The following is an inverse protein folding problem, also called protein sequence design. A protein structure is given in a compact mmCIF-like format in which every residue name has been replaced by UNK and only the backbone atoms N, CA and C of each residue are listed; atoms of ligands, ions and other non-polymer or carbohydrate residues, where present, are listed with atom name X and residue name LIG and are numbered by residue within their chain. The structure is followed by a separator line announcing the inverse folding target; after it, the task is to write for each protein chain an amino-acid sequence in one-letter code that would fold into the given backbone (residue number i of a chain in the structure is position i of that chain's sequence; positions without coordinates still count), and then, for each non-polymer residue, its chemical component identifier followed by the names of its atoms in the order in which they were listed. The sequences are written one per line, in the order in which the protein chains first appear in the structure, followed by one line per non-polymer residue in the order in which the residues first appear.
data_IF_360650399659
#
_entry.id   IF_360650399659
#
_cell.length_a   1.000
_cell.length_b   1.000
_cell.length_c   1.000
_cell.angle_alpha   90.00
_cell.angle_beta   90.00
_cell.angle_gamma   90.00
#
_symmetry.space_group_name_H-M   'P 1'
#
loop_
_entity.id
_entity.type
_entity.pdbx_description
1 polymer ?
#
# COMPACT_ATOMS: atom_id res chain seq x y z
N UNK A 1 25.88 10.96 -22.39
CA UNK A 1 25.06 10.21 -21.19
C UNK A 1 25.39 10.65 -19.91
N UNK A 2 24.64 10.98 -19.13
CA UNK A 2 24.84 10.52 -17.27
C UNK A 2 24.62 9.55 -17.04
N UNK A 3 25.57 9.17 -16.73
CA UNK A 3 25.59 7.54 -15.78
C UNK A 3 24.31 6.95 -15.37
N UNK A 4 23.42 8.24 -14.69
CA UNK A 4 22.14 7.61 -14.50
C UNK A 4 20.84 7.73 -15.45
N UNK A 5 20.75 7.99 -16.59
CA UNK A 5 20.12 7.36 -17.79
C UNK A 5 20.60 6.37 -18.60
N UNK A 6 20.24 4.87 -17.79
CA UNK A 6 20.88 3.80 -18.42
C UNK A 6 19.71 3.37 -19.61
N UNK A 7 19.69 2.92 -20.85
CA UNK A 7 19.47 2.91 -21.98
C UNK A 7 17.72 2.28 -21.61
N UNK A 8 17.71 0.64 -20.38
CA UNK A 8 16.03 0.61 -20.74
C UNK A 8 15.20 1.29 -19.43
N UNK A 9 15.77 2.68 -18.89
CA UNK A 9 15.45 3.79 -18.32
C UNK A 9 15.39 4.83 -18.99
N UNK A 10 15.48 4.99 -20.02
CA UNK A 10 15.48 6.15 -21.31
C UNK A 10 14.16 5.46 -21.92
N UNK A 11 14.43 4.49 -21.98
CA UNK A 11 13.14 4.00 -22.72
C UNK A 11 11.80 3.55 -22.63
N UNK A 12 11.71 3.40 -20.79
CA UNK A 12 10.41 3.38 -19.97
C UNK A 12 10.25 5.22 -19.99
N UNK A 13 10.99 6.25 -19.87
CA UNK A 13 10.82 7.54 -19.99
C UNK A 13 10.03 7.91 -21.30
N UNK A 14 10.69 7.80 -22.17
CA UNK A 14 10.30 8.26 -23.70
C UNK A 14 8.48 7.50 -23.83
N UNK A 15 8.45 6.88 -23.13
CA UNK A 15 6.69 6.18 -23.60
C UNK A 15 5.90 6.65 -22.39
N UNK A 16 6.77 7.21 -20.98
CA UNK A 16 6.04 8.30 -20.51
C UNK A 16 5.77 9.20 -20.99
N UNK A 17 6.23 9.78 -21.79
CA UNK A 17 6.39 11.26 -22.53
C UNK A 17 7.33 12.37 -21.75
N UNK A 18 8.08 11.56 -21.31
CA UNK A 18 9.44 12.46 -21.11
C UNK A 18 10.81 12.08 -21.35
N UNK A 19 11.71 12.46 -21.08
CA UNK A 19 13.15 11.90 -21.40
C UNK A 19 14.27 12.24 -20.27
N UNK A 20 15.13 11.48 -20.35
CA UNK A 20 16.28 11.43 -18.86
C UNK A 20 16.86 13.01 -18.59
N UNK A 21 16.19 14.18 -19.71
CA UNK A 21 16.89 15.67 -19.01
C UNK A 21 15.97 16.43 -18.56
N UNK A 22 14.70 15.65 -18.41
CA UNK A 22 13.58 15.93 -17.38
C UNK A 22 13.31 15.88 -15.79
N UNK A 23 14.40 14.74 -15.62
CA UNK A 23 14.84 14.17 -14.53
C UNK A 23 14.74 15.03 -13.33
N UNK A 24 15.61 16.42 -13.55
CA UNK A 24 16.29 17.21 -12.90
C UNK A 24 17.12 16.33 -11.80
N UNK A 25 16.76 17.53 -10.09
CA UNK A 25 18.08 16.53 -9.32
C UNK A 25 17.62 16.00 -8.22
N UNK A 26 17.91 15.92 -7.09
CA UNK A 26 17.51 15.17 -6.16
C UNK A 26 16.41 15.68 -5.51
N UNK A 27 16.13 16.66 -5.79
CA UNK A 27 14.28 17.44 -5.20
C UNK A 27 14.15 18.30 -7.00
N UNK A 28 13.44 17.91 -7.34
CA UNK A 28 12.55 18.43 -8.48
C UNK A 28 11.32 19.21 -8.16
N UNK A 29 11.06 20.59 -8.77
CA UNK A 29 9.51 20.71 -8.81
C UNK A 29 9.18 21.19 -9.99
N UNK A 30 8.18 20.72 -10.39
CA UNK A 30 6.89 20.94 -11.55
C UNK A 30 5.74 21.69 -11.44
N UNK A 31 5.34 22.42 -12.66
CA UNK A 31 3.98 23.09 -12.50
C UNK A 31 3.13 21.79 -12.77
N UNK A 32 2.12 21.80 -11.45
CA UNK A 32 1.16 20.68 -11.77
C UNK A 32 0.00 20.42 -12.89
N UNK A 33 0.15 22.14 -13.35
CA UNK A 33 -1.14 22.02 -14.95
C UNK A 33 0.19 22.14 -16.09
N UNK A 34 0.94 21.62 -16.38
CA UNK A 34 1.90 21.31 -17.23
C UNK A 34 2.62 19.46 -17.03
N UNK A 35 1.79 18.85 -16.02
CA UNK A 35 2.22 17.38 -16.46
C UNK A 35 1.56 16.88 -17.27
N UNK A 36 2.10 15.63 -17.73
CA UNK A 36 1.54 14.89 -19.41
C UNK A 36 0.08 14.82 -19.35
N UNK A 37 -0.57 14.29 -18.06
CA UNK A 37 -2.06 14.42 -18.30
C UNK A 37 -2.45 14.75 -16.83
N UNK A 38 -4.19 15.09 -16.98
CA UNK A 38 -4.62 15.45 -15.83
C UNK A 38 -5.04 14.86 -14.31
N UNK A 39 -4.72 13.57 -14.99
CA UNK A 39 -4.82 12.52 -13.56
C UNK A 39 -3.69 12.71 -12.76
N UNK A 40 -2.63 12.56 -12.78
CA UNK A 40 -1.11 13.45 -12.69
C UNK A 40 -1.53 13.46 -11.34
N UNK A 41 -1.76 15.16 -11.25
CA UNK A 41 -1.55 16.31 -10.39
C UNK A 41 -3.37 15.59 -9.66
N UNK A 42 -4.15 15.16 -10.06
CA UNK A 42 -5.48 14.56 -9.24
C UNK A 42 -5.13 13.44 -8.48
N UNK A 43 -3.96 12.69 -8.56
CA UNK A 43 -3.57 11.49 -8.16
C UNK A 43 -2.83 11.63 -7.03
N UNK A 44 -2.15 13.12 -6.86
CA UNK A 44 -0.72 13.29 -6.38
C UNK A 44 -1.74 13.76 -4.62
N UNK A 45 -2.67 14.78 -5.38
CA UNK A 45 -3.58 15.51 -4.26
C UNK A 45 -4.19 14.48 -3.87
N UNK A 46 -4.80 13.62 -4.37
CA UNK A 46 -5.21 12.64 -3.30
C UNK A 46 -4.76 12.07 -2.27
N UNK A 47 -3.53 11.77 -2.40
CA UNK A 47 -2.38 10.45 -1.87
C UNK A 47 -1.86 11.31 -0.90
N UNK A 48 -1.15 12.38 -1.55
CA UNK A 48 -0.81 13.16 -0.37
C UNK A 48 -1.49 13.72 0.70
N UNK A 49 -2.91 14.40 0.80
CA UNK A 49 -3.63 14.44 0.73
C UNK A 49 -4.19 13.69 2.18
N UNK A 50 -4.24 12.28 1.99
CA UNK A 50 -4.40 11.04 2.56
C UNK A 50 -3.31 11.11 3.37
N UNK A 51 -1.88 10.87 3.05
CA UNK A 51 -1.32 10.78 4.14
C UNK A 51 -0.86 12.04 5.11
N UNK A 52 -1.19 13.03 4.71
CA UNK A 52 -1.47 14.43 5.69
C UNK A 52 -2.15 14.06 6.72
N UNK A 53 -3.42 13.85 6.33
CA UNK A 53 -4.39 13.13 7.38
C UNK A 53 -4.17 12.15 7.83
N UNK A 54 -3.55 11.18 7.73
CA UNK A 54 -2.95 9.98 8.65
C UNK A 54 -1.81 10.02 9.31
N UNK A 55 -1.26 11.20 9.37
CA UNK A 55 -0.17 11.83 9.70
C UNK A 55 -0.54 12.86 10.95
N UNK A 56 -1.24 13.34 10.75
CA UNK A 56 -2.43 14.25 11.39
C UNK A 56 -2.77 13.71 12.38
N UNK A 57 -3.71 12.80 12.19
CA UNK A 57 -4.20 11.54 13.01
C UNK A 57 -3.30 11.27 13.86
N UNK A 58 -2.76 10.58 13.68
CA UNK A 58 -1.54 9.74 14.54
C UNK A 58 -0.55 10.80 15.43
N UNK A 59 -0.63 11.68 15.10
CA UNK A 59 -0.35 12.69 15.85
C UNK A 59 -1.93 13.34 17.42
N UNK A 60 -2.53 13.45 16.22
CA UNK A 60 -3.59 14.16 17.43
C UNK A 60 -3.66 12.48 18.24
N UNK A 61 -3.93 11.37 17.72
CA UNK A 61 -4.37 10.06 18.74
C UNK A 61 -3.41 9.68 19.60
N UNK A 62 -2.08 10.54 19.71
CA UNK A 62 -1.01 9.71 20.43
C UNK A 62 -1.05 10.56 21.62
N UNK A 63 -1.67 12.27 21.21
CA UNK A 63 -1.02 13.58 22.03
C UNK A 63 -2.89 13.37 23.21
N UNK A 64 -3.83 12.69 22.49
CA UNK A 64 -4.76 12.55 23.60
C UNK A 64 -5.27 11.73 24.17
N UNK A 65 -4.67 10.41 23.22
CA UNK A 65 -5.32 9.05 23.78
C UNK A 65 -3.62 8.32 24.16
N UNK A 66 -2.42 8.51 24.27
CA UNK A 66 -1.42 7.70 24.69
C UNK A 66 -1.02 7.12 23.67
N UNK A 67 -1.84 7.00 22.72
CA UNK A 67 -1.58 5.62 21.50
C UNK A 67 -0.80 5.77 20.88
N UNK A 68 0.53 5.44 20.25
CA UNK A 68 1.80 6.11 19.41
C UNK A 68 1.53 4.87 18.16
N UNK A 69 0.92 4.00 17.97
CA UNK A 69 0.74 3.09 17.36
C UNK A 69 0.39 3.24 15.97
N UNK A 70 -0.72 4.63 15.22
CA UNK A 70 -0.74 4.95 13.83
C UNK A 70 0.88 5.80 13.50
N UNK A 71 1.54 6.46 14.63
CA UNK A 71 2.30 7.30 14.46
C UNK A 71 3.87 6.49 13.65
N UNK A 72 4.07 4.74 14.64
CA UNK A 72 4.86 3.76 14.24
C UNK A 72 4.58 3.49 13.27
N UNK A 73 3.49 3.08 12.74
CA UNK A 73 2.64 2.82 11.38
C UNK A 73 3.09 3.27 10.15
N UNK A 74 3.21 5.01 10.94
CA UNK A 74 3.26 5.97 9.90
C UNK A 74 4.72 5.98 9.18
N UNK A 75 5.44 5.96 10.20
CA UNK A 75 6.65 6.33 10.11
C UNK A 75 7.75 5.02 9.79
N UNK A 76 7.14 4.11 10.58
CA UNK A 76 7.50 2.63 9.52
C UNK A 76 7.42 2.03 8.17
N UNK A 77 6.18 2.80 8.33
CA UNK A 77 5.84 2.76 6.27
C UNK A 77 7.22 3.33 5.42
N UNK A 78 7.77 4.47 5.99
CA UNK A 78 8.51 5.66 5.98
C UNK A 78 9.58 4.79 5.56
N UNK A 79 9.93 4.29 6.49
CA UNK A 79 11.34 3.60 6.78
C UNK A 79 10.96 2.52 5.81
N UNK A 80 10.97 1.63 6.10
CA UNK A 80 10.53 0.60 4.34
C UNK A 80 10.78 1.02 3.88
N UNK A 81 9.72 1.70 3.09
CA UNK A 81 10.02 2.36 1.40
C UNK A 81 11.21 3.02 1.54
N UNK A 82 12.24 3.86 2.26
CA UNK A 82 13.89 4.39 2.19
C UNK A 82 14.76 2.87 2.61
N UNK A 83 14.61 2.00 2.59
CA UNK A 83 15.39 0.85 2.69
C UNK A 83 14.71 -0.31 1.37
N UNK A 84 13.94 -0.59 0.55
CA UNK A 84 13.33 -1.30 -0.08
C UNK A 84 13.55 -0.30 -1.86
N UNK A 85 13.02 1.16 -1.94
CA UNK A 85 13.11 1.81 -2.87
C UNK A 85 14.37 1.92 -3.69
N UNK A 86 15.80 2.78 -2.99
CA UNK A 86 16.52 2.89 -3.28
C UNK A 86 17.71 1.51 -4.13
N UNK A 87 17.37 0.80 -3.50
CA UNK A 87 18.17 -0.57 -4.26
C UNK A 87 17.33 -0.41 -5.41
N UNK A 88 16.18 -0.34 -5.73
CA UNK A 88 15.35 -1.18 -7.09
C UNK A 88 15.02 0.29 -8.35
N UNK A 89 15.35 1.35 -7.72
CA UNK A 89 15.70 2.79 -8.62
C UNK A 89 17.07 3.08 -9.53
N UNK A 90 18.34 2.62 -8.22
CA UNK A 90 19.80 2.53 -8.71
C UNK A 90 20.52 1.36 -8.46
N UNK A 91 20.04 0.25 -9.04
CA UNK A 91 20.55 -0.99 -9.18
C UNK A 91 21.86 -1.13 -8.86
N UNK A 92 22.44 -0.31 -10.62
CA UNK A 92 24.00 -0.15 -10.64
C UNK A 92 24.85 0.24 -9.78
N UNK A 93 24.20 1.29 -8.68
CA UNK A 93 25.00 1.95 -8.00
C UNK A 93 25.35 1.01 -6.56
N UNK A 94 24.28 0.41 -6.47
CA UNK A 94 24.12 -0.66 -5.18
C UNK A 94 24.53 -1.82 -5.70
N UNK A 95 25.50 -2.01 -6.76
CA UNK A 95 26.19 -3.09 -6.89
C UNK A 95 25.62 -4.10 -7.12
N UNK A 96 24.20 -3.99 -7.57
CA UNK A 96 23.13 -5.31 -8.15
C UNK A 96 23.14 -5.01 -10.19
N UNK A 97 23.76 -4.16 -10.06
CA UNK A 97 23.14 -4.35 -11.73
C UNK A 97 23.44 -4.99 -12.47
N UNK A 98 24.44 -5.53 -12.51
CA UNK A 98 24.27 -7.10 -12.54
C UNK A 98 23.70 -8.24 -13.12
N UNK A 99 22.21 -7.85 -12.16
CA UNK A 99 21.35 -8.69 -12.02
C UNK A 99 20.30 -7.97 -11.83
N UNK A 100 20.24 -7.11 -11.74
CA UNK A 100 18.98 -6.51 -12.40
C UNK A 100 18.53 -5.13 -12.65
N UNK A 101 18.32 -5.08 -13.55
CA UNK A 101 18.19 -4.01 -14.43
C UNK A 101 17.02 -3.30 -13.96
N UNK A 102 16.56 -1.60 -14.41
CA UNK A 102 15.41 -0.52 -13.76
C UNK A 102 13.89 -1.43 -14.03
N UNK A 103 13.65 -2.23 -12.54
CA UNK A 103 12.27 -2.66 -12.75
C UNK A 103 11.09 -1.87 -13.05
N UNK A 104 10.98 -0.28 -13.16
CA UNK A 104 9.95 0.21 -13.32
C UNK A 104 10.46 1.38 -12.87
N UNK A 105 9.68 3.10 -14.64
CA UNK A 105 9.82 3.92 -13.83
C UNK A 105 8.31 4.78 -13.53
N UNK A 106 8.39 5.76 -12.96
CA UNK A 106 7.21 6.59 -12.28
C UNK A 106 7.45 7.58 -13.71
N UNK A 107 6.33 8.29 -13.71
CA UNK A 107 5.75 9.65 -14.53
C UNK A 107 6.77 11.01 -13.79
N UNK A 108 7.04 11.64 -14.58
CA UNK A 108 7.21 12.90 -13.73
C UNK A 108 6.33 13.65 -12.95
N UNK A 109 6.10 13.89 -11.57
CA UNK A 109 4.75 14.47 -10.83
C UNK A 109 5.53 16.11 -10.23
N UNK A 110 4.79 16.67 -9.87
CA UNK A 110 5.04 18.10 -9.08
C UNK A 110 6.34 18.39 -8.22
N UNK A 111 6.04 17.18 -7.45
CA UNK A 111 7.49 16.84 -6.56
C UNK A 111 7.79 15.30 -6.50
N UNK A 112 9.32 15.83 -7.27
CA UNK A 112 10.15 14.97 -7.20
C UNK A 112 11.32 14.40 -6.55
N UNK A 113 11.61 12.96 -5.73
CA UNK A 113 13.17 13.12 -5.53
C UNK A 113 13.83 11.91 -6.48
N UNK A 114 15.22 12.00 -5.65
CA UNK A 114 16.12 10.98 -6.42
C UNK A 114 16.08 10.87 -8.26
N UNK A 115 16.60 12.67 -8.73
CA UNK A 115 16.49 12.48 -10.55
C UNK A 115 15.17 11.91 -11.04
N UNK A 116 13.85 12.55 -10.48
CA UNK A 116 12.52 12.19 -11.23
C UNK A 116 12.30 10.27 -11.11
N UNK A 117 13.49 9.85 -10.24
CA UNK A 117 12.99 8.10 -9.80
C UNK A 117 11.30 8.14 -8.53
N UNK A 118 11.67 9.01 -7.65
CA UNK A 118 10.83 8.69 -5.98
C UNK A 118 10.14 10.06 -6.42
N UNK A 119 8.80 10.05 -7.39
CA UNK A 119 7.61 10.95 -6.43
C UNK A 119 7.47 11.26 -5.31
N UNK A 120 6.66 12.21 -4.86
CA UNK A 120 5.92 12.45 -3.41
C UNK A 120 4.98 11.81 -3.43
N UNK A 121 4.34 11.23 -4.36
CA UNK A 121 2.86 10.55 -4.20
C UNK A 121 3.52 9.08 -3.96
N UNK A 122 4.26 8.75 -4.51
CA UNK A 122 4.77 7.10 -3.54
C UNK A 122 5.36 7.38 -2.34
N UNK A 123 6.05 8.60 -2.06
CA UNK A 123 6.62 8.89 -0.70
C UNK A 123 5.18 8.30 0.37
N UNK A 124 4.41 9.15 -0.32
CA UNK A 124 2.97 9.19 0.48
C UNK A 124 1.83 8.37 0.34
N UNK A 125 2.05 7.23 -1.03
CA UNK A 125 1.14 6.38 -0.85
C UNK A 125 0.83 5.13 0.14
N UNK A 126 2.46 5.11 0.44
CA UNK A 126 3.19 3.90 1.68
C UNK A 126 2.14 4.15 3.28
N UNK A 127 2.75 5.36 3.69
CA UNK A 127 1.56 5.39 5.03
C UNK A 127 0.36 5.77 4.72
N UNK A 128 -0.18 6.55 3.97
CA UNK A 128 -1.95 6.38 3.38
C UNK A 128 -2.34 5.36 3.61
N UNK A 129 -2.13 4.07 2.98
CA UNK A 129 -2.69 3.21 2.67
C UNK A 129 -2.38 1.85 3.64
N UNK A 130 -1.62 1.94 4.09
CA UNK A 130 -1.37 1.22 5.21
C UNK A 130 -2.26 1.43 6.76
N UNK A 131 -2.13 2.87 6.33
CA UNK A 131 -3.36 3.48 7.50
C UNK A 131 -4.50 2.85 7.57
N UNK A 132 -5.45 3.68 5.83
CA UNK A 132 -6.52 2.98 5.67
C UNK A 132 -6.33 1.54 6.05
N UNK A 133 -5.80 0.61 5.97
CA UNK A 133 -6.03 -0.43 5.53
C UNK A 133 -5.94 -1.13 7.12
N UNK A 134 -4.82 -0.47 7.88
CA UNK A 134 -4.99 -1.04 9.36
C UNK A 134 -6.03 -0.48 10.19
N UNK A 135 -6.25 0.67 9.80
CA UNK A 135 -7.59 1.60 10.80
C UNK A 135 -9.01 0.79 10.97
N UNK A 136 -9.15 0.20 9.02
CA UNK A 136 -10.49 -1.02 9.18
C UNK A 136 -10.34 -1.78 9.62
N UNK A 137 -9.24 -2.81 9.48
CA UNK A 137 -9.11 -3.65 10.90
C UNK A 137 -9.29 -3.44 12.02
N UNK A 138 -8.56 -2.61 12.64
CA UNK A 138 -8.33 -2.16 13.86
C UNK A 138 -10.17 -1.65 14.68
N UNK A 139 -11.14 -1.59 13.90
CA UNK A 139 -12.28 -0.59 13.80
C UNK A 139 -13.39 -1.49 14.18
N UNK A 140 -12.88 -3.17 13.13
CA UNK A 140 -13.35 -4.19 13.17
C UNK A 140 -13.33 -5.04 14.63
N UNK A 141 -12.26 -4.32 15.11
CA UNK A 141 -11.74 -5.43 16.82
C UNK A 141 -10.88 -6.53 16.14
N UNK A 142 -10.46 -6.87 14.92
CA UNK A 142 -9.39 -8.03 14.74
C UNK A 142 -8.69 -8.44 15.76
N UNK A 143 -7.79 -7.43 15.60
CA UNK A 143 -6.41 -7.30 16.65
C UNK A 143 -7.12 -7.76 17.99
N UNK A 144 -7.68 -7.33 18.94
CA UNK A 144 -8.19 -7.76 20.17
C UNK A 144 -8.94 -8.73 20.27
N UNK A 145 -9.63 -9.05 19.24
CA UNK A 145 -10.15 -10.31 19.52
C UNK A 145 -9.37 -11.86 19.23
N UNK A 146 -8.46 -11.47 17.78
CA UNK A 146 -8.47 -12.68 16.88
C UNK A 146 -6.44 -12.74 17.23
N UNK A 147 -6.31 -11.84 17.63
CA UNK A 147 -4.24 -11.76 17.68
C UNK A 147 -3.46 -11.06 16.73
N UNK A 148 -2.59 -10.69 16.74
CA UNK A 148 -1.01 -10.13 16.04
C UNK A 148 -1.31 -10.24 14.58
N UNK A 149 -1.10 -11.51 14.78
CA UNK A 149 -1.23 -12.52 13.39
C UNK A 149 -2.22 -12.44 12.30
N UNK A 150 -3.58 -12.88 13.19
CA UNK A 150 -4.68 -12.94 12.28
C UNK A 150 -5.02 -11.47 11.72
N UNK A 151 -4.62 -10.34 12.62
CA UNK A 151 -5.22 -8.90 12.21
C UNK A 151 -4.24 -8.60 11.26
N UNK A 152 -3.13 -8.75 11.44
CA UNK A 152 -1.85 -8.08 10.31
C UNK A 152 -2.20 -9.23 8.73
N UNK A 153 -2.66 -10.40 8.76
CA UNK A 153 -3.36 -10.84 7.59
C UNK A 153 -4.44 -10.08 7.07
N UNK A 154 -5.32 -9.88 7.83
CA UNK A 154 -6.23 -8.97 7.50
C UNK A 154 -6.25 -7.84 6.84
N UNK A 155 -4.93 -7.06 7.34
CA UNK A 155 -4.02 -5.88 6.97
C UNK A 155 -3.67 -5.74 5.89
N UNK A 156 -3.10 -6.85 5.41
CA UNK A 156 -2.35 -7.37 4.44
C UNK A 156 -3.62 -7.11 3.10
N UNK A 157 -4.99 -8.40 3.38
CA UNK A 157 -6.38 -8.01 3.06
C UNK A 157 -7.01 -6.98 2.26
N UNK A 158 -7.29 -6.22 3.50
CA UNK A 158 -7.46 -4.80 2.88
C UNK A 158 -6.74 -3.97 2.19
N UNK A 159 -5.65 -3.82 2.25
CA UNK A 159 -4.76 -3.19 1.99
C UNK A 159 -4.54 -3.27 0.16
N UNK A 160 -4.59 -4.93 0.38
CA UNK A 160 -4.66 -5.33 -1.22
C UNK A 160 -5.83 -5.14 -2.19
N UNK A 161 -6.97 -5.02 -1.74
CA UNK A 161 -8.32 -4.39 -2.17
C UNK A 161 -8.10 -3.56 -2.63
N UNK A 162 -7.54 -2.51 -1.51
CA UNK A 162 -7.59 -0.75 -2.12
C UNK A 162 -6.08 -0.49 -2.92
N UNK A 163 -5.12 -1.09 -2.86
CA UNK A 163 -4.16 -0.96 -3.68
C UNK A 163 -4.15 -1.15 -5.53
N UNK A 164 -5.07 -2.55 -5.26
CA UNK A 164 -4.91 -3.25 -6.88
C UNK A 164 -5.86 -2.10 -7.67
N UNK A 165 -6.98 -1.59 -6.99
CA UNK A 165 -7.60 -0.83 -7.81
C UNK A 165 -6.83 0.87 -8.82
N UNK A 166 -5.65 0.93 -7.81
CA UNK A 166 -4.65 1.98 -8.14
C UNK A 166 -3.82 0.98 -8.83
N UNK A 167 -3.13 0.05 -8.67
CA UNK A 167 -2.27 -0.60 -9.26
C UNK A 167 -2.25 -0.94 -10.71
N UNK A 168 -3.70 -1.36 -11.01
CA UNK A 168 -4.18 -1.78 -12.44
C UNK A 168 -4.73 -0.83 -13.56
N UNK A 169 -4.96 0.76 -12.75
CA UNK A 169 -4.99 1.45 -13.60
C UNK A 169 -4.00 2.55 -14.01
N UNK A 170 -2.27 2.08 -13.22
CA UNK A 170 -1.76 3.23 -13.22
C UNK A 170 -0.70 3.37 -14.48
N UNK A 171 -0.63 1.59 -15.09
CA UNK A 171 0.02 1.63 -16.18
C UNK A 171 -0.80 2.37 -17.46
N UNK A 172 -1.94 1.95 -17.69
CA UNK A 172 -2.95 3.07 -18.87
C UNK A 172 -2.97 4.09 -18.35
N UNK A 173 -2.90 4.84 -17.52
CA UNK A 173 -2.50 6.04 -17.22
C UNK A 173 -1.48 7.04 -17.21
N UNK A 174 -0.25 5.96 -17.60
CA UNK A 174 0.92 6.98 -17.90
C UNK A 174 1.48 7.33 -16.18
N UNK A 175 1.08 6.43 -15.08
CA UNK A 175 1.33 6.87 -13.69
C UNK A 175 3.10 6.37 -13.46
N UNK A 176 3.28 4.74 -14.08
CA UNK A 176 4.30 4.27 -14.08
C UNK A 176 4.33 3.13 -15.12
N UNK A 177 4.98 2.73 -15.53
CA UNK A 177 5.68 1.56 -16.39
C UNK A 177 6.21 0.63 -15.93
N UNK A 178 6.10 -0.67 -16.15
CA UNK A 178 7.20 -1.72 -15.64
C UNK A 178 8.03 -2.44 -16.87
N UNK A 179 9.07 -2.73 -16.98
CA UNK A 179 9.99 -3.44 -17.38
C UNK A 179 9.11 -4.30 -17.89
N UNK A 180 8.95 -5.19 -18.91
CA UNK A 180 8.68 -6.21 -19.46
C UNK A 180 9.37 -7.44 -19.57
N UNK A 181 10.69 -7.58 -19.56
CA UNK A 181 11.77 -8.61 -20.02
C UNK A 181 11.99 -8.52 -18.36
N UNK A 182 11.91 -7.49 -17.79
CA UNK A 182 12.41 -8.01 -16.19
C UNK A 182 12.27 -9.45 -15.12
N UNK A 183 13.31 -10.09 -14.88
CA UNK A 183 13.07 -11.33 -14.07
C UNK A 183 11.99 -11.44 -12.89
N UNK A 184 12.20 -10.37 -12.32
CA UNK A 184 11.58 -10.08 -10.84
C UNK A 184 9.98 -9.44 -11.28
N UNK A 185 9.47 -9.17 -12.82
CA UNK A 185 8.36 -8.37 -12.82
C UNK A 185 7.76 -9.65 -13.53
N UNK A 186 7.96 -10.73 -13.94
CA UNK A 186 7.62 -12.14 -14.15
C UNK A 186 7.10 -13.04 -12.87
N UNK A 187 5.52 -13.57 -13.21
CA UNK A 187 4.73 -13.53 -14.54
C UNK A 187 3.96 -12.55 -14.27
N UNK A 188 3.34 -11.39 -15.57
CA UNK A 188 2.36 -10.82 -15.67
C UNK A 188 1.31 -11.10 -15.33
N UNK A 189 0.23 -10.08 -14.43
CA UNK A 189 -1.45 -10.77 -14.11
C UNK A 189 -1.34 -9.11 -15.36
N UNK A 190 -2.15 -9.34 -15.98
CA UNK A 190 -2.35 -8.43 -17.15
C UNK A 190 -1.41 -7.26 -17.44
N UNK A 191 -1.54 -5.88 -17.31
CA UNK A 191 -0.67 -5.04 -17.36
C UNK A 191 0.56 -4.77 -15.86
N UNK A 192 0.44 -6.04 -14.92
CA UNK A 192 0.84 -5.42 -13.74
C UNK A 192 1.80 -6.56 -12.83
N UNK A 193 2.87 -6.93 -12.82
CA UNK A 193 3.86 -8.10 -12.34
C UNK A 193 2.80 -8.46 -11.17
N UNK A 194 2.44 -10.08 -11.19
CA UNK A 194 2.33 -10.98 -10.54
C UNK A 194 3.09 -10.57 -8.95
N UNK A 195 4.12 -10.45 -8.88
CA UNK A 195 5.45 -10.20 -7.40
C UNK A 195 4.76 -8.79 -6.95
N UNK A 196 4.26 -8.08 -7.56
CA UNK A 196 3.36 -6.96 -7.32
C UNK A 196 2.20 -6.86 -6.74
N UNK A 197 1.01 -7.50 -7.24
CA UNK A 197 0.09 -8.20 -6.73
C UNK A 197 0.14 -8.87 -5.45
N UNK A 198 1.17 -9.40 -5.30
CA UNK A 198 1.50 -9.96 -4.02
C UNK A 198 2.09 -9.37 -2.93
N UNK A 199 3.22 -9.44 -2.82
CA UNK A 199 4.13 -8.40 -2.55
C UNK A 199 4.18 -7.45 -2.05
N UNK A 200 3.82 -6.61 -3.40
CA UNK A 200 3.47 -4.66 -3.02
C UNK A 200 2.29 -4.29 -2.34
N UNK A 201 1.14 -5.53 -2.65
CA UNK A 201 -0.55 -5.21 -2.15
C UNK A 201 -0.59 -5.55 -1.01
N UNK A 202 -0.02 -6.92 -0.94
CA UNK A 202 -0.55 -7.65 0.35
C UNK A 202 0.86 -7.89 1.71
N UNK A 203 1.55 -8.35 0.96
CA UNK A 203 2.46 -9.29 1.69
C UNK A 203 3.75 -8.16 2.92
N UNK A 204 3.83 -6.79 2.03
CA UNK A 204 4.39 -6.02 3.27
C UNK A 204 3.39 -5.49 4.19
N UNK A 205 2.42 -4.71 3.64
CA UNK A 205 1.64 -4.48 4.92
C UNK A 205 1.23 -5.65 5.81
N UNK A 206 1.20 -6.66 5.72
CA UNK A 206 0.85 -7.33 6.63
C UNK A 206 2.25 -7.80 7.88
N UNK A 207 3.37 -7.62 7.04
CA UNK A 207 4.38 -7.34 8.14
C UNK A 207 4.54 -6.62 8.50
N UNK A 208 4.35 -5.10 8.04
CA UNK A 208 4.44 -4.13 8.72
C UNK A 208 3.36 -4.03 10.00
N UNK A 209 1.96 -4.77 9.74
CA UNK A 209 1.17 -4.74 10.54
C UNK A 209 1.36 -5.57 11.99
N UNK A 210 1.99 -6.55 11.38
CA UNK A 210 2.67 -7.20 12.24
C UNK A 210 3.58 -6.72 13.33
N UNK A 211 4.43 -6.16 13.08
CA UNK A 211 5.35 -5.38 13.73
C UNK A 211 4.70 -4.48 14.42
N UNK A 212 4.46 -3.51 14.18
CA UNK A 212 3.26 -2.31 14.52
C UNK A 212 2.93 -3.22 15.90
N UNK A 213 2.04 -3.96 15.69
CA UNK A 213 0.95 -4.62 16.71
C UNK A 213 1.83 -5.78 18.07
N UNK A 214 2.82 -6.39 17.50
CA UNK A 214 3.60 -6.65 18.06
C UNK A 214 4.65 -5.90 19.33
N UNK A 215 5.04 -4.30 18.55
CA UNK A 215 6.27 -4.24 19.41
C UNK A 215 5.45 -2.58 19.73
N UNK A 216 4.19 -2.60 19.47
CA UNK A 216 3.04 -0.97 20.32
C UNK A 216 2.24 -1.65 20.41
N UNK A 217 1.30 -1.55 19.14
CA UNK A 217 0.18 -2.28 19.13
C UNK A 217 -1.21 -2.75 20.73
N UNK A 218 -0.52 -3.99 20.92
CA UNK A 218 -0.62 -4.97 21.74
C UNK A 218 -0.39 -4.57 23.32
N UNK A 219 0.48 -3.80 23.41
CA UNK A 219 0.93 -3.23 23.97
C UNK A 219 0.01 -1.96 25.22
N UNK A 220 0.00 -1.30 24.11
CA UNK A 220 -0.77 -0.16 24.15
C UNK A 220 -2.41 -0.33 24.59
N UNK A 221 -3.22 -1.66 23.55
CA UNK A 221 -4.46 -2.22 23.95
C UNK A 221 -4.67 -2.43 25.56
N UNK A 222 -3.42 -3.50 26.06
CA UNK A 222 -3.24 -3.70 27.38
C UNK A 222 -2.72 -2.54 28.48
N UNK A 223 -2.90 -1.23 28.14
CA UNK A 223 -2.90 0.38 28.79
C UNK A 223 -1.44 0.54 28.92
N UNK A 224 -0.11 -0.29 28.18
CA UNK A 224 1.16 0.12 28.40
C UNK A 224 1.16 1.83 27.56
N UNK A 225 1.75 3.08 28.39
CA UNK A 225 2.15 4.06 27.53
C UNK A 225 4.14 4.14 27.36
N UNK A 226 4.36 4.62 26.62
CA UNK A 226 5.67 4.86 25.88
C UNK A 226 5.80 6.57 25.91
N UNK A 227 7.27 6.02 25.74
CA UNK A 227 8.07 7.90 25.85
C UNK A 227 8.26 8.05 24.40
N UNK A 228 8.82 9.08 23.94
CA UNK A 228 9.17 9.65 22.26
C UNK A 228 10.55 8.67 22.05
N UNK A 229 11.20 8.32 23.17
CA UNK A 229 12.48 7.78 22.89
C UNK A 229 11.91 6.19 22.50
N UNK A 230 11.03 5.47 23.45
CA UNK A 230 10.50 4.18 23.38
C UNK A 230 9.91 4.21 21.75
N UNK A 231 9.53 5.30 21.17
CA UNK A 231 8.68 5.41 20.22
C UNK A 231 9.07 5.29 19.21
N UNK A 232 10.50 6.15 19.35
CA UNK A 232 11.39 6.18 18.04
C UNK A 232 12.32 5.00 17.20
N UNK A 233 12.64 4.44 18.79
CA UNK A 233 13.56 3.01 18.41
C UNK A 233 12.41 1.90 18.10
N UNK A 234 11.30 1.73 18.55
CA UNK A 234 10.65 0.98 17.78
C UNK A 234 9.87 1.22 16.67
N UNK A 235 9.96 2.45 16.17
CA UNK A 235 9.47 2.87 15.11
C UNK A 235 10.76 2.25 13.70
N UNK A 236 12.02 2.40 14.09
CA UNK A 236 13.17 1.94 13.28
C UNK A 236 13.17 0.52 13.31
N UNK A 237 12.91 0.08 14.50
CA UNK A 237 13.25 -1.68 14.63
C UNK A 237 11.81 -2.36 13.50
N UNK A 238 11.09 -1.83 14.02
CA UNK A 238 9.62 -1.80 12.99
C UNK A 238 9.67 -1.71 11.18
N UNK A 239 10.36 -0.69 11.22
CA UNK A 239 10.64 -0.37 9.51
C UNK A 239 11.66 -1.38 9.08
N UNK A 240 12.51 -1.53 9.73
CA UNK A 240 13.61 -2.78 9.57
C UNK A 240 13.08 -4.64 9.45
N UNK A 241 11.99 -4.69 10.29
CA UNK A 241 11.79 -5.99 10.30
C UNK A 241 10.05 -6.19 9.55
N UNK A 242 9.54 -4.87 8.88
CA UNK A 242 8.57 -5.04 8.03
C UNK A 242 9.59 -5.33 6.82
N UNK A 243 10.72 -4.49 6.66
CA UNK A 243 11.41 -4.55 4.97
C UNK A 243 11.72 -6.19 5.01
N UNK A 244 12.42 -6.59 6.46
CA UNK A 244 12.51 -8.56 6.23
C UNK A 244 11.68 -9.43 5.92
N UNK A 245 9.82 -9.02 6.01
CA UNK A 245 8.69 -9.48 5.87
C UNK A 245 9.07 -9.83 4.24
N UNK A 246 8.98 -8.01 3.59
CA UNK A 246 8.73 -8.14 2.51
C UNK A 246 9.67 -9.29 1.28
N UNK A 247 11.03 -9.44 2.00
CA UNK A 247 11.96 -10.73 1.05
C UNK A 247 11.50 -11.89 1.61
N UNK A 248 10.96 -12.32 3.11
CA UNK A 248 10.75 -13.96 3.48
C UNK A 248 9.56 -14.45 3.28
N UNK A 249 8.60 -13.48 3.33
CA UNK A 249 6.92 -14.19 3.03
C UNK A 249 6.65 -14.58 1.82
N UNK A 250 7.10 -14.27 0.50
CA UNK A 250 7.28 -14.68 -0.88
C UNK A 250 8.21 -15.51 -1.25
N UNK A 251 9.21 -16.04 -0.26
CA UNK A 251 10.31 -16.81 -0.46
C UNK A 251 9.99 -18.18 -1.28
N UNK A 252 8.38 -18.76 -0.66
CA UNK A 252 7.81 -19.95 -1.50
C UNK A 252 7.74 -20.07 -2.71
N UNK A 253 7.27 -18.93 -3.38
CA UNK A 253 7.02 -18.67 -4.81
C UNK A 253 8.51 -18.38 -5.54
N UNK A 254 8.99 -17.51 -4.88
CA UNK A 254 10.46 -16.97 -5.54
C UNK A 254 11.58 -17.94 -5.44
N UNK A 255 11.40 -19.10 -4.74
CA UNK A 255 12.48 -20.12 -4.59
C UNK A 255 11.72 -21.22 -5.09
N UNK A 256 10.53 -21.50 -5.72
CA UNK A 256 10.23 -22.85 -6.47
C UNK A 256 9.86 -22.65 -8.04
N UNK A 257 9.84 -20.73 -8.37
CA UNK A 257 9.93 -20.34 -9.53
C UNK A 257 11.94 -20.58 -9.78
N UNK A 258 12.81 -20.21 -9.02
CA UNK A 258 13.98 -20.51 -9.33
C UNK A 258 14.73 -21.71 -9.07
N UNK A 259 13.42 -22.67 -8.47
CA UNK A 259 14.17 -23.97 -8.69
C UNK A 259 14.08 -25.10 -9.40
N UNK A 260 12.56 -24.55 -10.22
CA UNK A 260 11.85 -25.52 -11.78
C UNK A 260 12.60 -24.11 -12.78
N UNK A 261 13.25 -23.31 -12.99
CA UNK A 261 13.33 -22.66 -13.84
C UNK A 261 11.87 -21.87 -14.40
N UNK A 262 10.80 -22.04 -13.91
CA UNK A 262 9.56 -21.89 -14.62
C UNK A 262 8.98 -20.57 -13.75
N UNK A 263 9.15 -19.42 -14.63
CA UNK A 263 7.96 -18.09 -14.10
C UNK A 263 7.08 -18.77 -14.30
N UNK A 264 5.98 -19.35 -14.50
CA UNK A 264 4.65 -20.09 -14.57
C UNK A 264 4.13 -20.85 -13.27
N UNK A 265 5.12 -21.47 -12.81
CA UNK A 265 5.17 -22.20 -11.45
C UNK A 265 5.05 -21.00 -10.28
N UNK A 266 6.39 -20.52 -10.61
CA UNK A 266 6.55 -19.23 -9.26
C UNK A 266 5.19 -18.32 -9.46
N UNK A 267 5.01 -18.27 -10.31
CA UNK A 267 3.47 -17.12 -10.44
C UNK A 267 2.36 -17.88 -10.05
N UNK A 268 2.19 -19.20 -9.99
CA UNK A 268 1.10 -19.89 -9.39
C UNK A 268 1.29 -20.44 -7.66
N UNK A 269 2.42 -20.30 -7.24
CA UNK A 269 2.37 -20.06 -5.80
C UNK A 269 2.09 -18.91 -5.19
N UNK A 270 2.60 -17.56 -5.98
CA UNK A 270 2.33 -16.28 -5.87
C UNK A 270 0.32 -16.34 -5.66
N UNK A 271 0.17 -16.59 -6.51
CA UNK A 271 -1.20 -16.50 -6.18
C UNK A 271 -1.95 -17.58 -5.10
N UNK A 272 -0.86 -18.42 -4.93
CA UNK A 272 -1.75 -19.47 -3.69
C UNK A 272 -1.43 -18.80 -2.46
N UNK A 273 -0.07 -18.04 -2.58
CA UNK A 273 -0.21 -17.14 -0.77
C UNK A 273 -1.04 -16.41 -0.99
N UNK A 274 -1.27 -15.52 -1.88
CA UNK A 274 -2.73 -14.08 -1.84
C UNK A 274 -4.16 -15.15 -1.38
N UNK A 275 -4.51 -16.72 -2.39
CA UNK A 275 -5.88 -17.09 -2.04
C UNK A 275 -5.65 -17.61 -0.43
N UNK A 276 -4.31 -18.02 0.03
CA UNK A 276 -3.85 -18.27 1.51
C UNK A 276 -4.04 -17.17 2.50
N UNK A 277 -4.15 -15.67 2.12
CA UNK A 277 -4.21 -14.82 2.67
C UNK A 277 -5.94 -14.50 2.69
N UNK A 278 -6.61 -14.50 1.69
CA UNK A 278 -8.02 -14.50 1.14
C UNK A 278 -8.90 -15.17 2.05
N UNK A 279 -8.31 -16.70 1.96
CA UNK A 279 -8.95 -17.85 3.18
C UNK A 279 -8.54 -17.66 4.61
N UNK A 280 -8.05 -17.12 4.92
CA UNK A 280 -8.14 -16.12 6.25
C UNK A 280 -8.55 -15.40 6.79
N UNK A 281 -8.47 -14.15 5.91
CA UNK A 281 -9.10 -13.04 5.71
C UNK A 281 -10.51 -12.67 5.52
N UNK A 282 -11.23 -13.36 4.48
CA UNK A 282 -12.40 -13.00 4.33
C UNK A 282 -13.41 -14.01 5.68
N UNK A 283 -13.37 -14.94 6.09
CA UNK A 283 -14.40 -15.30 6.99
C UNK A 283 -13.87 -14.53 8.55
N UNK A 284 -12.95 -14.17 8.93
CA UNK A 284 -12.38 -13.54 10.18
C UNK A 284 -12.80 -12.82 9.91
N UNK A 285 -12.99 -11.52 9.26
CA UNK A 285 -13.52 -10.16 8.71
C UNK A 285 -14.89 -10.26 8.54
N UNK A 286 -15.54 -11.02 8.08
CA UNK A 286 -16.64 -11.58 8.14
C UNK A 286 -17.83 -11.93 9.53
N UNK A 287 -17.15 -12.59 9.98
CA UNK A 287 -16.97 -13.20 11.54
C UNK A 287 -16.94 -12.27 12.38
N UNK A 288 -15.94 -11.53 12.67
CA UNK A 288 -15.29 -10.23 13.31
C UNK A 288 -16.52 -8.89 13.35
N UNK A 289 -17.26 -8.63 12.19
CA UNK A 289 -18.16 -7.85 11.77
C UNK A 289 -19.32 -7.82 12.00
N UNK A 290 -19.93 -9.72 11.97
CA UNK A 290 -20.94 -9.90 12.74
C UNK A 290 -21.20 -9.78 14.40
N UNK A 291 -20.04 -10.17 15.35
CA UNK A 291 -19.85 -9.93 16.63
C UNK A 291 -19.85 -9.00 16.78
N UNK A 292 -18.97 -7.60 16.37
CA UNK A 292 -18.85 -6.52 16.26
C UNK A 292 -20.21 -5.68 16.58
N UNK A 293 -21.03 -5.53 15.07
CA UNK A 293 -22.28 -5.68 14.99
C UNK A 293 -23.58 -5.74 16.31
N UNK A 294 -23.11 -6.87 16.77
CA UNK A 294 -23.92 -7.06 18.24
C UNK A 294 -23.48 -6.83 19.44
N UNK A 295 -21.93 -6.57 19.56
CA UNK A 295 -21.24 -6.22 20.47
C UNK A 295 -21.04 -4.79 20.84
N UNK A 296 -20.80 -3.95 20.29
CA UNK A 296 -20.21 -2.09 19.88
C UNK A 296 -19.06 -2.74 19.50
N UNK A 297 -18.64 -1.47 18.82
CA UNK A 297 -17.13 -0.92 18.37
C UNK A 297 -16.21 -0.50 19.54
N UNK A 298 -15.30 -1.08 20.04
CA UNK A 298 -14.35 -0.19 20.81
C UNK A 298 -14.02 1.27 20.44
N UNK A 299 -13.73 1.46 18.73
CA UNK A 299 -12.82 2.28 18.79
C UNK A 299 -13.56 2.37 17.01
N UNK A 300 -13.71 3.51 16.81
CA UNK A 300 -13.87 3.82 15.39
C UNK A 300 -13.11 5.59 14.95
N UNK A 301 -12.68 5.28 13.83
CA UNK A 301 -11.90 6.22 13.02
C UNK A 301 -12.94 7.00 11.47
N UNK A 302 -14.00 8.08 11.97
CA UNK A 302 -15.09 8.32 10.58
C UNK A 302 -13.82 9.65 9.50
N UNK A 303 -12.73 9.79 10.35
CA UNK A 303 -12.09 10.54 9.45
C UNK A 303 -11.23 9.44 8.38
N UNK A 304 -10.33 8.65 8.91
CA UNK A 304 -9.70 7.82 7.96
C UNK A 304 -10.93 6.73 7.44
N UNK A 305 -12.23 6.67 7.79
CA UNK A 305 -13.50 6.32 6.55
C UNK A 305 -13.93 6.91 5.46
N UNK A 306 -13.25 7.90 5.94
CA UNK A 306 -14.07 9.22 5.30
C UNK A 306 -13.10 9.40 4.34
N UNK A 307 -12.11 9.18 4.09
CA UNK A 307 -10.72 9.72 3.31
C UNK A 307 -11.18 8.32 2.62
N UNK A 308 -11.11 6.90 3.03
CA UNK A 308 -11.12 5.69 2.03
C UNK A 308 -11.71 6.27 1.10
N UNK A 309 -13.53 6.25 1.38
CA UNK A 309 -14.51 6.53 0.87
C UNK A 309 -14.54 7.73 -0.60
N UNK A 310 -13.63 8.79 -0.34
CA UNK A 310 -13.06 9.58 -1.56
C UNK A 310 -12.13 8.74 -1.83
N UNK A 311 -10.91 8.37 -1.49
CA UNK A 311 -10.35 7.83 -2.52
C UNK A 311 -11.22 6.78 -3.23
N UNK A 312 -11.91 6.07 -2.91
CA UNK A 312 -12.31 4.58 -3.80
C UNK A 312 -13.56 5.88 -4.80
N UNK A 313 -13.83 6.93 -4.65
CA UNK A 313 -14.24 7.36 -5.57
C UNK A 313 -13.81 8.47 -6.53
N UNK A 314 -12.94 8.86 -6.11
CA UNK A 314 -11.81 9.26 -7.09
C UNK A 314 -11.24 8.18 -7.94
N UNK A 315 -10.88 6.94 -7.34
CA UNK A 315 -10.54 5.76 -8.49
C UNK A 315 -11.32 5.38 -9.22
N UNK A 316 -12.58 5.17 -9.02
CA UNK A 316 -13.95 4.81 -9.72
C UNK A 316 -14.07 6.02 -10.76
N UNK A 317 -13.96 7.15 -10.54
CA UNK A 317 -13.88 8.09 -11.73
C UNK A 317 -12.33 8.15 -12.35
N UNK A 318 -11.32 7.61 -12.03
CA UNK A 318 -10.59 7.37 -13.17
C UNK A 318 -10.64 6.28 -14.02
N UNK A 319 -10.77 5.07 -13.61
CA UNK A 319 -11.25 3.90 -14.10
C UNK A 319 -12.51 4.53 -14.91
N UNK A 320 -13.51 4.84 -14.87
CA UNK A 320 -14.94 5.55 -15.17
C UNK A 320 -14.14 6.25 -16.91
N UNK A 321 -13.13 7.23 -16.42
CA UNK A 321 -12.48 7.79 -17.67
C UNK A 321 -12.04 7.14 -18.57
N UNK A 322 -11.01 6.12 -18.38
CA UNK A 322 -10.23 5.44 -18.78
C UNK A 322 -10.95 3.93 -19.65
N UNK A 323 -11.99 3.67 -19.07
CA UNK A 323 -12.72 2.75 -19.56
C UNK A 323 -13.00 2.79 -21.61
N UNK A 324 -13.21 4.07 -21.65
CA UNK A 324 -13.41 4.25 -23.49
C UNK A 324 -12.11 3.57 -24.47
N UNK A 325 -11.16 3.86 -23.89
CA UNK A 325 -9.30 3.70 -24.15
C UNK A 325 -9.36 1.72 -23.60
N UNK A 326 -9.61 1.36 -22.55
CA UNK A 326 -9.79 -0.12 -21.85
C UNK A 326 -10.84 -0.86 -23.14
N UNK A 327 -11.74 -0.10 -23.25
CA UNK A 327 -12.37 -1.47 -24.31
C UNK A 327 -11.77 -1.30 -25.98
N UNK A 328 -11.25 -0.29 -25.98
CA UNK A 328 -11.12 -0.10 -27.42
C UNK A 328 -9.56 -0.67 -27.47
N UNK A 329 -8.73 -1.51 -26.53
CA UNK A 329 -7.65 -1.88 -26.45
C UNK A 329 -7.49 -3.42 -27.54
N UNK A 330 -6.71 -3.29 -28.05
CA UNK A 330 -6.46 -4.58 -28.60
C UNK A 330 -5.07 -5.26 -28.00
N UNK A 331 -4.88 -6.40 -27.81
CA UNK A 331 -3.45 -7.14 -27.63
C UNK A 331 -2.86 -6.94 -26.12
N UNK A 332 -4.25 -6.09 -25.15
CA UNK A 332 -3.97 -5.91 -23.90
C UNK A 332 -3.00 -4.33 -23.96
N UNK A 333 -3.26 -3.60 -24.84
CA UNK A 333 -2.46 -2.66 -24.93
C UNK A 333 -3.70 -1.35 -25.90
N UNK A 334 -3.54 0.07 -25.30
CA UNK A 334 -4.55 1.15 -26.12
C UNK A 334 -3.62 1.51 -27.32
N UNK A 335 -5.04 2.24 -27.91
CA UNK A 335 -4.52 3.00 -29.32
C UNK A 335 -3.40 3.71 -29.29
N UNK A 336 -3.17 4.37 -27.69
CA UNK A 336 -1.73 5.10 -27.27
C UNK A 336 -0.38 4.24 -26.92
N UNK A 337 -0.93 3.14 -27.00
CA UNK A 337 0.49 2.34 -26.39
C UNK A 337 0.07 1.80 -25.01
N UNK A 338 -0.38 2.13 -24.36
CA UNK A 338 -0.41 2.03 -22.88
C UNK A 338 -0.95 0.73 -22.63
N UNK A 339 -0.66 -0.01 -21.31
CA UNK A 339 -0.78 -1.65 -21.00
C UNK A 339 -2.18 -1.43 -20.25
N UNK A 340 -3.22 -2.22 -20.62
CA UNK A 340 -3.97 -1.97 -19.79
C UNK A 340 -4.45 -3.14 -18.43
N UNK A 341 -4.67 -2.94 -17.55
CA UNK A 341 -4.63 -3.69 -16.22
C UNK A 341 -6.15 -4.59 -16.53
N UNK A 342 -6.31 -5.47 -15.20
CA UNK A 342 -7.23 -6.67 -14.87
C UNK A 342 -8.58 -6.04 -14.34
N UNK A 343 -9.36 -5.46 -15.57
CA UNK A 343 -10.98 -4.62 -14.83
C UNK A 343 -11.79 -5.18 -14.22
N UNK A 344 -11.98 -6.82 -14.52
CA UNK A 344 -12.43 -7.32 -13.43
C UNK A 344 -12.48 -7.34 -12.15
N UNK A 345 -11.11 -7.45 -11.70
CA UNK A 345 -9.99 -7.41 -10.83
C UNK A 345 -10.12 -6.73 -10.05
N UNK A 346 -10.05 -5.46 -10.55
CA UNK A 346 -9.92 -4.61 -10.20
C UNK A 346 -11.33 -3.84 -9.49
N UNK A 347 -12.26 -4.55 -9.98
CA UNK A 347 -13.88 -4.05 -9.79
C UNK A 347 -14.29 -4.85 -8.73
N UNK A 348 -13.85 -6.19 -8.56
CA UNK A 348 -13.77 -6.93 -7.28
C UNK A 348 -13.08 -6.14 -6.20
N UNK A 349 -11.82 -5.80 -6.68
CA UNK A 349 -11.59 -4.75 -5.31
C UNK A 349 -11.74 -4.26 -4.76
N UNK A 350 -12.45 -3.15 -5.67
CA UNK A 350 -13.48 -1.82 -5.30
C UNK A 350 -14.46 -2.36 -4.56
N UNK A 351 -15.15 -3.55 -5.10
CA UNK A 351 -16.30 -4.23 -4.15
C UNK A 351 -15.55 -4.96 -2.40
N UNK A 352 -14.58 -4.94 -2.68
CA UNK A 352 -14.15 -5.63 -1.43
C UNK A 352 -13.68 -4.29 -0.44
N UNK A 353 -13.19 -3.38 -0.92
CA UNK A 353 -12.47 -2.03 -0.51
C UNK A 353 -13.85 -1.31 0.29
N UNK A 354 -15.02 -1.34 -0.59
CA UNK A 354 -16.13 -0.54 -0.27
C UNK A 354 -17.04 -1.35 0.83
N UNK A 355 -17.48 -2.54 0.86
CA UNK A 355 -17.95 -3.44 1.86
C UNK A 355 -16.72 -3.46 3.17
N UNK A 356 -15.56 -3.57 3.23
CA UNK A 356 -14.70 -2.94 4.39
C UNK A 356 -15.20 -1.35 4.87
N UNK A 357 -15.22 -0.83 4.22
CA UNK A 357 -16.09 0.43 4.90
C UNK A 357 -17.13 0.49 5.25
N UNK A 358 -18.03 0.07 4.60
CA UNK A 358 -19.54 -0.13 5.26
C UNK A 358 -19.34 -0.96 6.32
N UNK A 359 -18.67 -2.08 6.28
CA UNK A 359 -18.83 -2.80 7.66
C UNK A 359 -18.29 -2.58 8.57
N UNK A 360 -17.17 -1.05 8.38
CA UNK A 360 -17.22 -0.25 9.62
C UNK A 360 -18.10 0.74 10.01
N UNK A 361 -18.34 1.42 8.84
CA UNK A 361 -19.71 2.20 9.14
C UNK A 361 -21.13 1.44 9.75
N UNK A 362 -20.92 0.56 9.57
CA UNK A 362 -22.38 -0.31 10.00
C UNK A 362 -22.35 -0.48 11.67
N UNK A 363 -21.19 -0.37 12.35
CA UNK A 363 -21.00 -0.71 13.75
C UNK A 363 -21.22 0.17 14.45
N UNK A 364 -22.10 0.48 15.62
CA UNK A 364 -22.21 1.34 16.40
C UNK A 364 -20.98 1.59 17.91
N UNK A 365 -20.47 2.77 18.28
CA UNK A 365 -19.28 2.49 18.71
C UNK A 365 -19.96 2.83 19.93
N UNK A 366 -19.39 1.61 20.94
CA UNK A 366 -19.69 1.55 22.60
C UNK A 366 -19.50 2.81 23.23
N UNK A 367 -20.44 3.07 24.20
CA UNK A 367 -20.20 4.26 25.56
C UNK A 367 -19.36 3.73 26.35
N UNK A 368 -18.27 4.35 27.03
CA UNK A 368 -17.39 3.81 27.91
C UNK A 368 -18.46 3.65 29.15
N UNK A 369 -19.16 2.50 30.06
CA UNK A 369 -19.51 2.47 31.12
C UNK A 369 -18.93 2.64 32.04
N UNK A 370 -19.40 4.02 32.71
CA UNK A 370 -19.03 4.58 33.58
C UNK A 370 -18.86 3.51 34.67
N UNK A 371 -17.69 3.37 35.43
CA UNK A 371 -17.35 2.51 36.79
C UNK A 371 -18.79 2.47 37.36
N UNK A 372 -19.31 1.46 37.40
CA UNK A 372 -20.05 1.72 38.65
C UNK A 372 -19.54 2.17 40.45
N UNK A 373 -20.20 3.30 40.84
CA UNK A 373 -19.32 3.71 42.17
C UNK A 373 -19.47 2.13 42.72
N UNK A 374 -18.51 1.76 43.15
CA UNK A 374 -18.01 0.64 44.26
C UNK A 374 -19.26 1.48 45.57
N UNK A 375 -20.11 0.56 45.84
CA UNK A 375 -20.70 1.03 47.31
C UNK A 375 -20.03 0.76 48.35
N UNK A 376 -19.24 1.76 49.08
CA UNK A 376 -18.14 1.63 50.18
C UNK A 376 -19.33 0.84 50.69
N UNK A 377 -19.10 -0.66 51.24
CA UNK A 377 -19.74 -0.91 52.51
C UNK A 377 -18.74 -1.32 53.82
N UNK A 378 -19.30 -0.40 54.50
CA UNK A 378 -18.55 -0.53 55.75
C UNK A 378 -18.46 1.01 56.80
#
# INVERSE_FOLDING_TARGET
MSDLCAPTFAGLTARLGFSCDDMGGLVSFRNPLNLENWTLPLLEITVIAGAVLALVYAVVRWRRHGDPTNLVLWFGAIAYLVIIEPPLYFPAQFGIGAYVDTMFAHNVFTVDFLWGRLPLYIIAIYPMMATVAYEIVRTLGVFRRRGVLVGAICVGFVHHAFYEIFDHIGPQLRWWEWTLDHPMNQPFFDSVPLPSVVVFAALWPMSLAFCVQLFVGRHVDAGTNFTGVQVLWRTIVVGVLASVGTAVLPLPATLLGKLTGSTDVGGVVYALELVTVCAVAIPVLVGQWRTTRQTGASYANPLMLGYAAVYLVVMAVLWATALPAYFGATGGVTTQGDPVGSLWYSLLCLVVAALSIAACRSVTTREPTTPEPLLAAG
#
